data_IF_006143966849
#
_entry.id   IF_006143966849
#
_cell.length_a   1.000
_cell.length_b   1.000
_cell.length_c   1.000
_cell.angle_alpha   90.00
_cell.angle_beta   90.00
_cell.angle_gamma   90.00
#
_symmetry.space_group_name_H-M   'P 1'
#
loop_
_entity.id
_entity.type
_entity.pdbx_description
1 polymer ?
#
# COMPACT_ATOMS: atom_id res chain seq x y z
N UNK A 1 -1.76 -7.23 -1.24
CA UNK A 1 -1.27 -7.67 -2.20
C UNK A 1 -0.13 -8.64 -2.30
N UNK A 2 -0.03 -9.55 -3.11
CA UNK A 2 0.96 -10.63 -2.93
C UNK A 2 2.57 -10.35 -3.53
N UNK A 3 3.18 -9.67 -2.60
CA UNK A 3 4.40 -9.58 -3.44
C UNK A 3 5.25 -10.80 -2.83
N UNK A 4 5.14 -11.57 -1.22
CA UNK A 4 5.74 -12.55 -1.27
C UNK A 4 4.92 -13.26 -1.20
N UNK A 5 5.52 -14.77 -1.54
CA UNK A 5 4.84 -16.45 -1.41
C UNK A 5 4.36 -16.65 -0.11
N UNK A 6 3.56 -17.66 -0.17
CA UNK A 6 2.85 -18.30 0.65
C UNK A 6 4.86 -18.93 1.43
N UNK A 7 4.40 -19.10 2.49
CA UNK A 7 5.46 -20.22 3.75
C UNK A 7 4.71 -20.18 4.65
N UNK A 8 4.50 -21.50 5.16
CA UNK A 8 4.28 -21.89 6.48
C UNK A 8 5.09 -21.38 7.78
N UNK A 9 6.19 -21.86 7.31
CA UNK A 9 7.07 -21.47 9.00
C UNK A 9 7.55 -19.87 9.29
N UNK A 10 7.20 -19.24 8.12
CA UNK A 10 7.40 -17.53 8.75
C UNK A 10 6.47 -16.87 7.73
N UNK A 11 6.17 -15.86 8.68
CA UNK A 11 5.15 -14.74 7.99
C UNK A 11 5.01 -14.48 6.80
N UNK A 12 6.14 -14.50 5.83
CA UNK A 12 6.33 -14.74 4.30
C UNK A 12 7.45 -15.26 3.95
N UNK A 13 6.98 -15.63 2.49
CA UNK A 13 7.90 -16.08 1.96
C UNK A 13 8.92 -15.63 0.85
N UNK A 14 9.47 -15.86 -0.27
CA UNK A 14 10.38 -15.67 -1.17
C UNK A 14 9.57 -14.42 -1.85
N UNK A 15 9.99 -13.23 -2.27
CA UNK A 15 9.45 -12.66 -3.41
C UNK A 15 9.42 -12.93 -4.77
N UNK A 16 7.92 -12.77 -4.84
CA UNK A 16 7.47 -13.07 -6.18
C UNK A 16 7.46 -11.81 -7.14
N UNK A 17 8.75 -12.09 -8.45
CA UNK A 17 8.89 -10.81 -9.26
C UNK A 17 7.77 -10.89 -9.97
N UNK A 18 7.41 -11.39 -10.68
CA UNK A 18 5.97 -11.62 -12.13
C UNK A 18 5.02 -11.28 -10.93
N UNK A 19 4.81 -12.21 -9.94
CA UNK A 19 3.08 -12.20 -9.59
C UNK A 19 2.75 -10.54 -8.62
N UNK A 20 3.80 -10.51 -7.83
CA UNK A 20 4.14 -8.97 -6.61
C UNK A 20 4.79 -8.05 -6.89
N UNK A 21 6.08 -8.29 -7.81
CA UNK A 21 6.38 -7.03 -7.55
C UNK A 21 5.95 -6.04 -8.96
N UNK A 22 6.05 -6.72 -10.32
CA UNK A 22 5.55 -6.18 -11.34
C UNK A 22 4.09 -5.88 -11.65
N UNK A 23 3.06 -6.52 -10.88
CA UNK A 23 1.73 -6.16 -10.31
C UNK A 23 1.79 -4.56 -9.28
N UNK A 24 2.91 -4.51 -8.63
CA UNK A 24 3.16 -3.77 -7.43
C UNK A 24 3.43 -2.01 -8.33
N UNK A 25 4.27 -2.39 -8.93
CA UNK A 25 5.17 -0.81 -10.03
C UNK A 25 4.15 -0.94 -11.13
N UNK A 26 3.18 -2.60 -11.42
CA UNK A 26 2.35 -1.74 -12.54
C UNK A 26 1.08 -0.54 -11.72
N UNK A 27 0.70 -0.73 -10.40
CA UNK A 27 -0.41 0.00 -9.69
C UNK A 27 0.09 1.42 -9.26
N UNK A 28 1.50 1.40 -9.10
CA UNK A 28 2.62 3.02 -8.91
C UNK A 28 2.60 3.65 -9.67
N UNK A 29 2.71 3.10 -10.96
CA UNK A 29 2.85 3.77 -12.14
C UNK A 29 1.84 4.32 -12.65
N UNK A 30 0.80 3.18 -12.90
CA UNK A 30 -0.44 3.88 -13.14
C UNK A 30 -1.07 5.10 -12.03
N UNK A 31 -0.96 5.19 -10.73
CA UNK A 31 -1.37 6.11 -10.20
C UNK A 31 -0.76 7.19 -10.61
N UNK A 32 1.04 7.17 -10.76
CA UNK A 32 2.06 8.24 -11.23
C UNK A 32 1.25 9.13 -12.79
N UNK A 33 1.02 8.19 -13.68
CA UNK A 33 0.32 8.75 -15.07
C UNK A 33 -1.52 9.37 -14.80
N UNK A 34 -1.65 8.93 -13.99
CA UNK A 34 -3.36 9.69 -13.57
C UNK A 34 -3.25 10.68 -13.09
N UNK A 35 -2.24 11.21 -11.90
CA UNK A 35 -1.40 12.45 -11.41
C UNK A 35 -1.13 13.58 -12.34
N UNK A 36 0.22 12.78 -13.14
CA UNK A 36 0.41 13.38 -14.28
C UNK A 36 -0.51 13.98 -15.36
N UNK A 37 -1.38 13.29 -15.48
CA UNK A 37 -2.43 13.74 -16.82
C UNK A 37 -3.24 14.35 -16.07
N UNK A 38 -3.34 14.46 -14.67
CA UNK A 38 -4.55 15.20 -14.48
C UNK A 38 -5.91 15.25 -14.74
N UNK A 39 -5.92 13.39 -15.13
CA UNK A 39 -7.42 12.66 -15.42
C UNK A 39 -8.66 13.35 -14.11
N UNK A 40 -7.77 13.33 -12.68
CA UNK A 40 -8.98 13.83 -11.59
C UNK A 40 -8.23 15.36 -11.28
N UNK A 41 -9.26 16.37 -11.63
CA UNK A 41 -8.80 17.12 -11.40
C UNK A 41 -9.12 18.01 -9.79
N UNK A 42 -8.01 18.48 -9.35
CA UNK A 42 -7.69 18.76 -7.81
C UNK A 42 -7.79 17.72 -6.84
N UNK A 43 -7.60 16.35 -7.65
CA UNK A 43 -7.29 15.29 -6.36
C UNK A 43 -6.03 14.93 -6.87
N UNK A 44 -5.17 14.49 -5.86
CA UNK A 44 -3.72 13.68 -5.86
C UNK A 44 -4.41 12.61 -5.27
N UNK A 45 -4.35 11.07 -6.20
CA UNK A 45 -3.87 9.77 -5.67
C UNK A 45 -2.47 9.57 -5.17
N UNK A 46 -2.67 8.86 -4.16
CA UNK A 46 -1.65 8.29 -3.21
C UNK A 46 -2.08 6.57 -3.15
N UNK A 47 -1.13 5.83 -2.78
CA UNK A 47 -1.34 4.20 -2.17
C UNK A 47 -0.66 4.22 -1.16
N UNK A 48 -1.60 2.92 -0.10
CA UNK A 48 -0.89 2.70 1.14
C UNK A 48 -1.45 1.06 0.16
N UNK A 49 0.25 0.40 0.51
CA UNK A 49 -0.02 -0.99 -0.19
C UNK A 49 0.29 -1.84 0.62
N UNK A 50 -0.20 -3.15 1.29
CA UNK A 50 0.05 -3.83 2.10
C UNK A 50 0.40 -5.24 1.58
N UNK A 51 0.84 -6.08 1.76
CA UNK A 51 1.62 -7.42 1.42
C UNK A 51 0.80 -8.12 2.60
N UNK A 52 -0.32 -9.22 1.63
CA UNK A 52 -0.59 -10.37 2.19
C UNK A 52 -0.41 -11.86 2.29
N UNK A 53 1.06 -11.43 1.31
CA UNK A 53 1.93 -13.02 1.30
C UNK A 53 1.12 -14.39 0.90
N UNK A 54 0.08 -13.95 0.11
CA UNK A 54 -0.68 -15.13 -0.21
C UNK A 54 -0.93 -16.44 1.34
N UNK A 55 -1.76 -15.55 2.20
CA UNK A 55 -2.44 -15.97 3.60
C UNK A 55 -3.34 -15.53 4.03
N UNK A 56 -4.80 -16.07 3.50
CA UNK A 56 -5.55 -15.90 4.45
C UNK A 56 -5.69 -14.85 5.59
N UNK A 57 -5.10 -15.44 6.72
CA UNK A 57 -5.14 -14.62 7.78
C UNK A 57 -4.61 -13.89 8.23
N UNK A 58 -3.07 -13.68 7.37
CA UNK A 58 -2.15 -12.85 7.35
C UNK A 58 -3.02 -11.70 6.73
N UNK A 59 -3.52 -11.60 5.07
CA UNK A 59 -4.38 -11.03 4.72
C UNK A 59 -5.27 -10.10 5.26
N UNK A 60 -6.15 -11.05 6.07
CA UNK A 60 -6.56 -10.83 7.23
C UNK A 60 -6.75 -9.17 8.09
N UNK A 61 -5.26 -9.93 8.51
CA UNK A 61 -5.01 -8.98 9.49
C UNK A 61 -4.09 -7.59 8.74
N UNK A 62 -3.75 -7.52 7.50
CA UNK A 62 -3.67 -6.30 6.96
C UNK A 62 -4.99 -5.79 6.36
N UNK A 63 -6.06 -6.09 6.16
CA UNK A 63 -7.49 -5.48 5.87
C UNK A 63 -8.10 -5.29 7.54
N UNK A 64 -7.74 -5.55 8.63
CA UNK A 64 -8.30 -5.21 9.67
C UNK A 64 -7.10 -3.42 9.70
N UNK A 65 -6.01 -3.58 9.32
CA UNK A 65 -4.62 -2.40 9.42
C UNK A 65 -5.47 -1.15 8.64
N UNK A 66 -6.06 -1.27 7.78
CA UNK A 66 -6.57 -0.30 6.73
C UNK A 66 -7.99 0.06 7.42
N UNK A 67 -8.48 -0.59 8.42
CA UNK A 67 -9.79 0.27 9.07
C UNK A 67 -9.29 0.90 10.43
N UNK A 68 -7.95 0.33 11.12
CA UNK A 68 -7.56 0.79 12.14
C UNK A 68 -7.39 2.50 12.43
N UNK A 69 -8.06 2.59 13.16
CA UNK A 69 -7.82 4.72 13.57
C UNK A 69 -6.35 4.51 14.05
N UNK A 70 -5.69 4.22 13.53
CA UNK A 70 -3.97 5.08 13.91
C UNK A 70 -4.03 6.16 14.31
N UNK A 71 -4.43 6.70 15.18
CA UNK A 71 -3.83 8.24 15.72
C UNK A 71 -2.73 8.80 15.02
N UNK A 72 -1.35 8.05 15.37
CA UNK A 72 -0.61 8.30 14.05
C UNK A 72 -0.54 9.00 13.27
N UNK A 73 -1.46 8.49 12.50
CA UNK A 73 -1.62 9.20 10.77
C UNK A 73 -2.69 10.50 11.11
N UNK A 74 -3.31 10.52 12.20
CA UNK A 74 -3.64 12.13 12.98
C UNK A 74 -2.61 12.99 12.97
N UNK A 75 -1.32 12.21 14.01
CA UNK A 75 -0.37 12.89 14.07
C UNK A 75 1.14 13.49 13.16
N UNK A 76 0.71 12.43 12.15
CA UNK A 76 1.82 13.23 10.69
C UNK A 76 1.61 13.67 9.83
N UNK A 77 -0.42 13.31 9.42
CA UNK A 77 -0.67 14.31 8.71
C UNK A 77 -0.93 16.22 9.36
N UNK A 78 -0.98 16.21 10.86
CA UNK A 78 -0.80 17.28 11.56
C UNK A 78 0.56 18.11 11.16
N UNK A 79 1.90 17.19 11.52
CA UNK A 79 2.96 17.31 10.94
C UNK A 79 3.57 17.99 10.36
N UNK A 80 3.12 16.86 9.34
CA UNK A 80 3.07 17.71 7.42
C UNK A 80 2.56 19.21 7.46
N UNK A 81 1.34 19.68 7.65
CA UNK A 81 0.35 20.44 7.76
C UNK A 81 1.42 21.40 8.19
N UNK A 82 2.45 20.94 9.72
CA UNK A 82 2.83 22.51 10.34
C UNK A 82 3.67 23.06 9.48
N UNK A 83 5.03 22.01 8.92
CA UNK A 83 6.02 22.00 8.03
C UNK A 83 5.63 22.69 6.93
N UNK A 84 4.50 22.57 6.61
CA UNK A 84 4.12 22.90 5.36
C UNK A 84 3.51 24.50 5.32
N UNK A 85 3.43 25.06 6.68
CA UNK A 85 3.11 26.99 7.19
C UNK A 85 3.78 27.27 8.01
#
# INVERSE_FOLDING_TARGET
MMVHSREDTVTCGPIMPQGGIQALEAMLFTIDVINKERLLPNITLGAHILDDCDKDSYGLEMAVDFIKVNELIMFYKLIEIYILL
#
